data_IF_552960077226
#
_entry.id   IF_552960077226
#
_cell.length_a   1.000
_cell.length_b   1.000
_cell.length_c   1.000
_cell.angle_alpha   90.00
_cell.angle_beta   90.00
_cell.angle_gamma   90.00
#
_symmetry.space_group_name_H-M   'P 1'
#
loop_
_entity.id
_entity.type
_entity.pdbx_description
1 polymer ?
#
# COMPACT_ATOMS: atom_id res chain seq x y z
N UNK A 1 -2.31 -22.16 13.17
CA UNK A 1 -3.34 -22.53 11.97
C UNK A 1 -2.37 -23.46 10.66
N UNK A 2 -3.23 -23.72 9.93
CA UNK A 2 -3.29 -24.80 9.00
C UNK A 2 -3.38 -23.60 7.43
N UNK A 3 -1.91 -24.02 6.97
CA UNK A 3 -1.97 -23.22 5.39
C UNK A 3 -2.90 -22.77 4.78
N UNK A 4 -3.69 -24.01 4.70
CA UNK A 4 -5.23 -23.68 3.96
C UNK A 4 -5.95 -22.58 4.73
N UNK A 5 -6.29 -22.58 6.02
CA UNK A 5 -6.98 -21.83 6.60
C UNK A 5 -6.40 -20.21 6.41
N UNK A 6 -5.24 -19.62 6.60
CA UNK A 6 -4.24 -18.50 6.70
C UNK A 6 -4.86 -18.71 4.84
N UNK A 7 -4.75 -19.45 3.96
CA UNK A 7 -4.95 -18.57 2.77
C UNK A 7 -6.26 -18.59 2.31
N UNK A 8 -7.59 -18.98 3.33
CA UNK A 8 -8.63 -18.80 2.65
C UNK A 8 -8.94 -17.20 3.69
N UNK A 9 -8.29 -16.97 4.93
CA UNK A 9 -8.44 -15.92 5.50
C UNK A 9 -7.95 -14.94 4.84
N UNK A 10 -6.71 -14.44 4.59
CA UNK A 10 -6.23 -14.14 3.33
C UNK A 10 -6.77 -13.51 1.96
N UNK A 11 -7.44 -14.86 1.33
CA UNK A 11 -8.70 -14.78 0.41
C UNK A 11 -9.92 -14.01 0.67
N UNK A 12 -10.81 -14.26 2.02
CA UNK A 12 -12.13 -13.51 2.04
C UNK A 12 -11.44 -11.89 2.63
N UNK A 13 -10.51 -12.12 3.06
CA UNK A 13 -9.96 -10.19 3.65
C UNK A 13 -9.90 -9.57 2.03
N UNK A 14 -9.34 -10.02 1.14
CA UNK A 14 -8.98 -9.66 -0.05
C UNK A 14 -10.35 -8.77 -0.85
N UNK A 15 -11.71 -10.39 -0.86
CA UNK A 15 -12.44 -10.40 -1.69
C UNK A 15 -13.90 -9.27 -0.71
N UNK A 16 -13.62 -8.82 0.28
CA UNK A 16 -14.40 -7.79 1.67
C UNK A 16 -14.12 -6.76 1.12
N UNK A 17 -15.95 -6.36 0.62
CA UNK A 17 -16.09 -4.90 0.88
C UNK A 17 -15.91 -4.03 2.19
N UNK A 18 -15.31 -4.48 3.34
CA UNK A 18 -15.39 -3.36 4.22
C UNK A 18 -13.99 -3.31 4.59
N UNK A 19 -13.57 -2.06 5.42
CA UNK A 19 -12.19 -1.33 5.87
C UNK A 19 -11.61 -2.08 6.24
N UNK A 20 -10.60 -2.65 6.22
CA UNK A 20 -9.92 -3.77 7.77
C UNK A 20 -8.11 -3.75 7.34
N UNK A 21 -7.30 -3.82 8.48
CA UNK A 21 -6.62 -4.25 8.68
C UNK A 21 -5.90 -5.78 9.40
N UNK A 22 -5.34 -6.51 8.78
CA UNK A 22 -4.71 -8.06 9.27
C UNK A 22 -2.95 -8.15 8.85
N UNK A 23 -2.75 -8.86 9.93
CA UNK A 23 -1.16 -9.17 10.06
C UNK A 23 -0.29 -10.37 9.55
N UNK A 24 0.44 -10.55 8.45
CA UNK A 24 0.38 -12.03 7.93
C UNK A 24 1.93 -11.70 8.82
N UNK A 25 1.93 -12.23 9.93
CA UNK A 25 3.52 -12.63 10.55
C UNK A 25 4.27 -14.33 10.41
N UNK A 26 5.52 -14.29 10.74
CA UNK A 26 5.98 -15.71 10.82
C UNK A 26 7.75 -15.04 10.86
N UNK A 27 8.25 -16.39 10.81
CA UNK A 27 9.62 -15.84 10.95
C UNK A 27 10.18 -15.92 9.88
N UNK A 28 11.68 -15.13 9.53
CA UNK A 28 12.21 -14.44 8.74
C UNK A 28 12.42 -15.93 7.65
N UNK A 29 11.96 -15.37 6.13
CA UNK A 29 12.26 -16.70 4.85
C UNK A 29 11.41 -17.70 5.01
N UNK A 30 10.42 -17.64 5.82
CA UNK A 30 9.44 -18.13 5.16
C UNK A 30 8.24 -18.03 4.53
N UNK A 31 8.26 -17.28 3.70
CA UNK A 31 7.81 -17.10 2.49
C UNK A 31 6.48 -16.13 2.25
N UNK A 32 6.25 -15.33 3.51
CA UNK A 32 4.97 -14.62 3.82
C UNK A 32 4.67 -13.33 2.54
N UNK A 33 5.53 -13.09 1.92
CA UNK A 33 5.44 -12.12 0.75
C UNK A 33 5.13 -12.70 -1.00
N UNK A 34 5.78 -13.80 -0.74
CA UNK A 34 5.37 -15.24 -1.37
C UNK A 34 4.15 -15.21 -1.70
N UNK A 35 3.60 -15.91 -0.57
CA UNK A 35 2.28 -16.17 -0.01
C UNK A 35 1.27 -15.32 -0.51
N UNK A 36 1.38 -13.99 -0.05
CA UNK A 36 0.86 -12.73 -0.45
C UNK A 36 0.51 -12.74 -1.94
N UNK A 37 1.67 -13.07 -3.00
CA UNK A 37 1.77 -12.49 -4.00
C UNK A 37 1.02 -13.80 -4.65
N UNK A 38 1.13 -14.97 -4.30
CA UNK A 38 0.00 -16.21 -4.94
C UNK A 38 -1.18 -15.83 -4.54
N UNK A 39 -1.66 -15.43 -3.61
CA UNK A 39 -3.07 -14.67 -3.30
C UNK A 39 -3.92 -14.24 -4.76
N UNK A 40 -2.58 -12.86 -4.61
CA UNK A 40 -2.97 -11.61 -5.52
C UNK A 40 -3.12 -12.16 -7.06
N UNK A 41 -2.13 -13.57 -7.10
CA UNK A 41 -1.95 -14.35 -9.07
C UNK A 41 -3.57 -14.38 -9.07
N UNK A 42 -4.24 -15.24 -7.97
CA UNK A 42 -5.03 -16.28 -8.43
C UNK A 42 -6.27 -15.75 -7.98
N UNK A 43 -6.48 -14.54 -7.08
CA UNK A 43 -7.76 -13.92 -6.93
C UNK A 43 -7.87 -12.09 -7.21
N UNK A 44 -6.94 -11.51 -7.62
CA UNK A 44 -6.80 -10.19 -8.12
C UNK A 44 -8.20 -9.55 -8.72
N UNK A 45 -9.06 -10.77 -9.81
CA UNK A 45 -9.76 -10.10 -10.58
C UNK A 45 -11.26 -10.11 -9.60
N UNK A 46 -11.25 -10.56 -8.43
CA UNK A 46 -12.58 -10.70 -7.62
C UNK A 46 -12.03 -9.78 -6.17
N UNK A 47 -10.97 -9.28 -6.29
CA UNK A 47 -10.69 -8.03 -5.22
C UNK A 47 -11.96 -7.17 -4.68
N UNK A 48 -12.23 -7.17 -3.48
CA UNK A 48 -13.43 -5.86 -2.82
C UNK A 48 -13.00 -4.58 -3.38
N UNK A 49 -11.89 -3.88 -3.81
CA UNK A 49 -10.94 -2.87 -4.19
C UNK A 49 -10.98 -2.29 -5.42
N UNK A 50 -10.99 -1.35 -5.69
CA UNK A 50 -10.46 -0.89 -7.00
C UNK A 50 -8.91 -1.06 -7.25
N UNK A 51 -8.30 -0.70 -6.64
CA UNK A 51 -7.22 -0.43 -6.37
C UNK A 51 -6.10 -1.54 -5.64
N UNK A 52 -4.60 -1.56 -5.86
CA UNK A 52 -4.03 -1.82 -4.75
C UNK A 52 -2.84 -1.70 -5.25
N UNK A 53 -2.48 -1.02 -4.06
CA UNK A 53 -0.43 -0.88 -3.76
C UNK A 53 0.20 -1.25 -2.98
N UNK A 54 1.25 -1.82 -3.36
CA UNK A 54 2.51 -2.31 -2.35
C UNK A 54 3.44 -1.45 -2.06
N UNK A 55 3.58 -1.45 -0.85
CA UNK A 55 4.92 -0.79 -0.78
C UNK A 55 6.06 -1.55 0.87
N UNK A 56 7.18 -1.73 -0.15
CA UNK A 56 8.03 -2.20 1.49
C UNK A 56 8.53 -1.07 2.09
N UNK A 57 8.54 -1.18 3.53
CA UNK A 57 9.25 -0.26 4.58
C UNK A 57 10.72 -0.40 4.56
N UNK A 58 11.41 -0.81 3.94
CA UNK A 58 12.56 -0.74 4.12
C UNK A 58 13.71 0.27 3.16
N UNK A 59 14.32 1.49 4.24
CA UNK A 59 14.46 2.43 3.58
C UNK A 59 13.72 3.89 3.67
N UNK A 60 11.77 3.28 4.01
CA UNK A 60 11.15 4.70 4.36
C UNK A 60 11.35 5.07 5.49
N UNK A 61 12.15 6.52 5.90
CA UNK A 61 12.49 7.42 6.84
C UNK A 61 11.38 8.09 7.05
N UNK A 62 10.17 8.36 7.12
CA UNK A 62 8.99 9.49 7.40
C UNK A 62 7.43 8.87 7.39
N UNK A 63 6.95 9.61 7.87
CA UNK A 63 5.19 9.61 7.13
C UNK A 63 4.99 9.75 5.90
N UNK A 64 5.31 10.37 5.63
CA UNK A 64 5.27 11.58 4.40
C UNK A 64 5.99 10.79 3.48
N UNK A 65 6.89 10.28 3.51
CA UNK A 65 7.43 9.58 2.35
C UNK A 65 6.33 7.98 2.30
N UNK A 66 6.01 7.16 3.21
CA UNK A 66 5.26 6.07 3.46
C UNK A 66 4.06 6.49 2.37
N UNK A 67 3.06 7.73 2.73
CA UNK A 67 2.18 8.14 1.60
C UNK A 67 2.08 8.31 0.86
N UNK A 68 3.43 8.82 0.37
CA UNK A 68 3.87 8.67 -1.16
C UNK A 68 4.04 7.81 -1.68
N UNK A 69 4.60 6.85 -1.16
CA UNK A 69 4.98 5.60 -1.96
C UNK A 69 3.84 4.81 -1.94
N UNK A 70 2.50 4.90 -0.99
CA UNK A 70 1.42 4.38 -1.00
C UNK A 70 1.13 4.75 -2.76
N UNK A 71 0.70 5.85 -3.12
CA UNK A 71 0.38 6.70 -3.78
C UNK A 71 1.29 6.54 -4.98
N UNK A 72 2.23 6.71 -5.33
CA UNK A 72 3.34 6.23 -6.49
C UNK A 72 3.06 4.36 -6.88
N UNK A 73 2.56 4.06 -5.76
CA UNK A 73 2.51 2.65 -5.88
C UNK A 73 1.35 1.99 -6.69
N UNK A 74 0.12 2.82 -6.12
CA UNK A 74 -1.17 1.86 -6.59
C UNK A 74 -1.52 2.06 -8.16
N UNK A 75 -2.47 1.08 -8.60
CA UNK A 75 -2.29 0.65 -9.74
C UNK A 75 -4.06 0.18 -9.34
N UNK A 76 -4.62 0.18 -10.56
CA UNK A 76 -5.95 -1.15 -10.38
C UNK A 76 -5.65 -2.14 -10.14
N UNK A 77 -6.44 -2.97 -9.53
CA UNK A 77 -6.40 -4.23 -8.48
C UNK A 77 -6.08 -5.45 -10.00
N UNK A 78 -6.95 -5.04 -10.90
CA UNK A 78 -6.45 -6.39 -12.26
C UNK A 78 -4.93 -5.61 -12.61
N UNK A 79 -4.21 -4.72 -11.96
CA UNK A 79 -2.77 -5.04 -12.55
C UNK A 79 -1.89 -5.22 -11.47
N UNK A 80 -2.03 -5.67 -10.45
CA UNK A 80 -1.22 -5.69 -9.25
C UNK A 80 -0.14 -6.91 -9.18
N UNK A 81 -0.23 -8.25 -10.27
CA UNK A 81 0.79 -8.25 -10.37
C UNK A 81 2.03 -7.49 -10.81
N UNK A 82 1.82 -5.94 -11.71
CA UNK A 82 2.94 -5.69 -11.99
C UNK A 82 3.72 -4.94 -10.85
N UNK A 83 3.19 -4.65 -9.60
CA UNK A 83 4.20 -3.70 -8.84
C UNK A 83 4.57 -4.75 -7.71
N UNK A 84 4.02 -5.90 -7.56
CA UNK A 84 4.71 -6.92 -7.20
C UNK A 84 6.00 -7.56 -7.31
N UNK A 85 6.36 -7.45 -8.91
CA UNK A 85 7.75 -7.39 -8.94
C UNK A 85 8.72 -6.43 -9.04
N UNK A 86 9.57 -6.75 -8.36
CA UNK A 86 10.74 -5.90 -7.53
C UNK A 86 10.89 -4.57 -8.87
N UNK A 87 11.17 -5.04 -10.14
CA UNK A 87 11.13 -4.45 -10.88
C UNK A 87 10.43 -2.68 -11.12
N UNK A 88 9.23 -3.00 -10.58
CA UNK A 88 8.39 -1.73 -11.25
C UNK A 88 8.86 -0.73 -10.02
N UNK A 89 9.40 -1.03 -8.58
CA UNK A 89 9.65 -0.28 -8.27
C UNK A 89 10.97 0.95 -8.51
N UNK A 90 11.77 -0.11 -8.99
CA UNK A 90 12.95 0.66 -9.86
C UNK A 90 12.61 1.27 -10.68
N UNK A 91 12.54 0.93 -11.73
CA UNK A 91 11.72 1.41 -13.20
C UNK A 91 10.69 2.48 -12.94
N UNK A 92 10.05 2.64 -11.83
CA UNK A 92 9.18 3.75 -11.67
C UNK A 92 10.03 4.69 -10.82
N UNK A 93 10.58 4.68 -10.18
CA UNK A 93 12.14 5.39 -9.49
C UNK A 93 12.47 6.25 -10.53
N UNK A 94 13.39 5.29 -11.44
CA UNK A 94 14.34 5.95 -12.71
C UNK A 94 13.46 6.71 -13.49
N UNK A 95 11.66 6.46 -14.06
CA UNK A 95 10.92 7.28 -14.41
C UNK A 95 10.60 8.49 -14.02
N UNK A 96 10.96 8.72 -12.57
CA UNK A 96 10.94 10.27 -12.10
C UNK A 96 12.04 10.41 -11.40
N UNK A 97 13.10 10.12 -12.00
CA UNK A 97 14.50 10.43 -12.13
C UNK A 97 14.74 12.00 -12.61
N UNK A 98 14.47 12.66 -11.82
CA UNK A 98 14.27 14.64 -12.26
C UNK A 98 15.66 14.98 -12.97
N UNK A 99 16.71 14.52 -12.87
CA UNK A 99 17.75 14.88 -13.32
C UNK A 99 17.90 15.83 -14.69
N UNK A 100 16.60 15.46 -15.76
CA UNK A 100 16.27 16.11 -16.86
C UNK A 100 15.18 17.03 -16.07
N UNK A 101 15.14 17.83 -15.33
CA UNK A 101 14.08 18.78 -15.29
C UNK A 101 13.47 19.64 -16.01
N UNK A 102 14.10 19.31 -17.34
CA UNK A 102 12.92 20.28 -18.16
C UNK A 102 11.54 19.41 -19.10
N UNK A 103 12.20 18.01 -18.58
CA UNK A 103 11.68 17.10 -19.91
C UNK A 103 10.19 16.39 -20.00
N UNK A 104 10.00 15.74 -18.71
CA UNK A 104 9.27 15.11 -18.39
C UNK A 104 7.80 15.91 -18.03
N UNK A 105 7.80 17.49 -17.32
CA UNK A 105 6.73 18.42 -17.35
C UNK A 105 5.88 18.80 -18.30
N UNK A 106 7.13 18.54 -19.16
CA UNK A 106 5.69 18.90 -21.17
C UNK A 106 5.13 17.66 -21.49
N UNK A 107 5.50 16.71 -21.11
CA UNK A 107 4.72 15.73 -21.43
C UNK A 107 3.48 15.51 -21.14
N UNK A 108 3.60 15.44 -19.46
CA UNK A 108 2.20 15.58 -19.02
C UNK A 108 1.48 16.66 -19.19
N UNK A 109 1.72 17.77 -19.59
CA UNK A 109 0.96 19.30 -19.87
C UNK A 109 0.28 18.81 -21.84
N UNK A 110 1.41 18.11 -22.92
CA UNK A 110 1.01 17.87 -24.19
C UNK A 110 -0.08 16.81 -24.09
N UNK A 111 -0.26 16.22 -23.10
CA UNK A 111 -1.97 15.36 -23.59
C UNK A 111 -2.66 16.11 -23.46
N UNK A 112 -3.05 17.47 -22.34
CA UNK A 112 -3.75 18.14 -22.09
C UNK A 112 -4.62 19.53 -23.00
N UNK A 113 -4.25 19.27 -24.11
CA UNK A 113 -5.37 20.12 -25.06
C UNK A 113 -6.28 20.50 -25.06
N UNK A 114 -6.94 19.52 -24.42
CA UNK A 114 -9.00 19.40 -24.39
C UNK A 114 -8.59 19.60 -22.58
N UNK A 115 -8.39 19.63 -21.19
CA UNK A 115 -8.42 19.44 -20.65
C UNK A 115 -8.43 20.93 -19.93
N UNK A 116 -9.48 21.87 -20.15
CA UNK A 116 -9.84 23.02 -19.39
C UNK A 116 -9.56 22.89 -17.60
N UNK A 117 -8.31 23.27 -17.64
CA UNK A 117 -8.08 22.97 -15.74
C UNK A 117 -8.64 24.69 -15.20
N UNK A 118 -9.53 24.67 -14.39
CA UNK A 118 -9.95 26.38 -14.23
C UNK A 118 -8.58 26.41 -12.59
N UNK A 119 -8.14 27.55 -13.30
CA UNK A 119 -7.29 28.19 -12.22
C UNK A 119 -7.91 28.97 -11.14
N UNK A 120 -8.40 27.79 -10.22
CA UNK A 120 -8.57 28.47 -9.11
C UNK A 120 -7.83 28.00 -7.89
N UNK A 121 -7.06 28.74 -7.06
CA UNK A 121 -7.23 28.72 -5.85
C UNK A 121 -6.15 27.07 -5.72
N UNK A 122 -4.86 27.50 -5.25
CA UNK A 122 -4.07 26.47 -4.61
C UNK A 122 -3.54 24.78 -5.05
N UNK A 123 -2.93 24.62 -6.28
CA UNK A 123 -2.80 23.66 -6.89
C UNK A 123 -2.87 22.34 -5.87
N UNK A 124 -2.45 22.60 -4.59
CA UNK A 124 -1.97 21.90 -3.50
C UNK A 124 -3.23 21.25 -3.12
N UNK A 125 -4.40 22.05 -3.35
CA UNK A 125 -5.79 21.26 -2.53
C UNK A 125 -6.64 20.37 -3.76
N UNK A 126 -5.95 20.14 -4.97
CA UNK A 126 -6.76 19.80 -6.19
C UNK A 126 -5.78 18.71 -6.29
N UNK A 127 -4.22 18.53 -6.04
CA UNK A 127 -3.32 17.46 -5.21
C UNK A 127 -4.08 16.52 -3.97
N UNK A 128 -4.35 17.44 -3.35
CA UNK A 128 -5.03 16.27 -1.88
C UNK A 128 -6.13 15.72 -2.20
N UNK A 129 -6.69 16.37 -2.91
CA UNK A 129 -8.15 15.34 -3.73
C UNK A 129 -8.22 14.40 -4.06
N UNK A 130 -7.17 14.94 -5.18
CA UNK A 130 -7.20 13.80 -6.49
C UNK A 130 -6.27 12.25 -5.13
N UNK A 131 -5.06 12.57 -4.71
CA UNK A 131 -4.14 11.64 -3.79
C UNK A 131 -5.44 11.31 -2.65
N UNK A 132 -6.47 11.75 -1.90
CA UNK A 132 -7.27 11.02 -1.10
C UNK A 132 -8.15 10.18 -1.68
N UNK A 133 -8.72 10.37 -3.02
CA UNK A 133 -9.77 10.03 -3.63
C UNK A 133 -9.13 8.26 -4.88
N UNK A 134 -7.39 8.67 -5.07
CA UNK A 134 -6.98 7.56 -5.52
C UNK A 134 -6.33 6.69 -4.51
N UNK A 135 -6.03 7.09 -3.25
CA UNK A 135 -6.28 5.81 -1.97
C UNK A 135 -7.00 5.34 -1.56
N UNK A 136 -8.35 6.35 -1.76
CA UNK A 136 -9.61 5.42 -1.06
C UNK A 136 -10.49 4.14 -2.14
N UNK A 137 -10.88 3.00 -1.52
CA UNK A 137 -10.89 1.79 -1.79
C UNK A 137 -10.14 1.17 -2.52
N UNK A 138 -8.69 1.01 -1.44
CA UNK A 138 -7.05 0.56 -1.85
C UNK A 138 -7.26 -0.80 -1.52
N UNK A 139 -6.89 -2.24 -1.64
CA UNK A 139 -5.60 -3.55 -1.18
C UNK A 139 -4.43 -2.89 -1.03
N UNK A 140 -4.15 -2.60 0.74
CA UNK A 140 -2.54 -1.74 0.52
C UNK A 140 -1.26 -2.94 1.36
N UNK A 141 -0.47 -3.17 0.81
CA UNK A 141 0.26 -4.09 1.08
C UNK A 141 1.70 -3.63 1.45
N UNK A 142 1.86 -3.11 2.68
CA UNK A 142 2.89 -2.81 3.75
C UNK A 142 3.98 -3.88 4.02
N UNK A 143 5.25 -4.07 3.51
CA UNK A 143 5.75 -5.41 3.80
C UNK A 143 6.84 -4.84 4.51
N UNK A 144 7.99 -5.66 4.90
CA UNK A 144 9.08 -5.13 5.39
C UNK A 144 9.13 -4.38 6.65
N UNK A 145 8.15 -4.76 7.27
CA UNK A 145 7.88 -3.76 8.84
C UNK A 145 8.98 -3.64 9.75
N UNK A 146 9.66 -4.44 10.27
CA UNK A 146 10.91 -4.14 10.94
C UNK A 146 12.10 -3.66 10.31
N UNK A 147 12.14 -3.18 8.56
CA UNK A 147 13.33 -2.97 8.16
C UNK A 147 12.98 -1.07 8.01
N UNK A 148 12.11 -0.76 8.50
CA UNK A 148 11.48 0.26 8.60
C UNK A 148 12.52 1.91 8.56
N UNK A 149 12.88 2.85 8.68
CA UNK A 149 13.49 3.55 8.76
C UNK A 149 13.94 3.99 9.97
N UNK A 150 15.03 4.72 10.78
CA UNK A 150 14.57 4.52 12.27
C UNK A 150 14.11 5.99 12.89
N UNK A 151 13.75 7.03 11.94
CA UNK A 151 12.67 8.15 11.95
C UNK A 151 11.11 7.74 11.88
N UNK A 152 11.12 6.47 11.32
CA UNK A 152 9.37 6.36 11.55
C UNK A 152 9.26 5.61 12.12
N UNK A 153 8.42 6.07 13.47
CA UNK A 153 8.18 5.08 14.68
C UNK A 153 7.20 3.84 13.95
N UNK A 154 6.69 2.95 14.56
CA UNK A 154 5.94 1.69 14.59
C UNK A 154 4.46 2.35 14.62
N UNK A 155 4.15 3.22 15.71
CA UNK A 155 3.06 4.05 16.41
C UNK A 155 2.67 4.74 14.54
N UNK A 156 3.62 5.29 13.88
CA UNK A 156 3.42 6.36 13.02
C UNK A 156 2.50 5.46 11.73
N UNK A 157 3.16 4.08 11.42
CA UNK A 157 2.35 3.68 10.50
C UNK A 157 1.27 2.48 11.02
N UNK A 158 1.33 2.04 12.44
CA UNK A 158 -0.02 1.90 12.69
C UNK A 158 -0.95 3.28 12.57
N UNK A 159 -0.93 4.03 13.03
CA UNK A 159 -1.81 5.29 13.04
C UNK A 159 -2.16 5.74 11.66
N UNK A 160 -1.59 5.56 10.79
CA UNK A 160 -1.63 5.69 9.36
C UNK A 160 -2.87 4.31 8.82
N UNK A 161 -2.33 3.55 9.74
CA UNK A 161 -2.94 1.70 9.06
C UNK A 161 -4.38 2.06 9.66
N UNK A 162 -4.75 2.63 10.71
CA UNK A 162 -6.20 2.88 11.30
C UNK A 162 -6.73 4.00 10.45
N UNK A 163 -5.98 5.25 10.29
CA UNK A 163 -6.74 6.19 9.80
C UNK A 163 -7.06 5.56 8.01
N UNK A 164 -6.54 4.93 7.61
CA UNK A 164 -6.53 4.30 6.48
C UNK A 164 -7.98 3.34 6.16
N UNK A 165 -7.72 2.22 6.90
CA UNK A 165 -9.29 1.30 7.01
C UNK A 165 -10.60 2.09 7.37
N UNK A 166 -10.60 2.93 8.64
CA UNK A 166 -11.31 3.81 8.75
C UNK A 166 -12.21 4.77 8.15
N UNK A 167 -11.21 5.44 7.54
CA UNK A 167 -11.46 6.93 7.04
C UNK A 167 -11.83 7.03 5.47
N UNK A 168 -10.96 5.45 5.29
CA UNK A 168 -10.39 5.70 3.51
C UNK A 168 -11.59 4.10 2.99
N UNK A 169 -11.43 3.19 3.93
CA UNK A 169 -12.31 2.29 3.50
C UNK A 169 -11.65 1.10 3.07
N UNK A 170 -10.03 1.35 3.46
CA UNK A 170 -9.10 0.56 2.59
C UNK A 170 -8.69 -0.94 3.36
N UNK A 171 -8.46 -1.71 2.74
CA UNK A 171 -8.14 -3.16 3.22
C UNK A 171 -6.56 -3.26 3.06
N UNK A 172 -5.93 -3.29 4.46
CA UNK A 172 -4.22 -2.98 4.69
C UNK A 172 -4.45 -4.94 4.95
N UNK A 173 -2.94 -5.06 4.63
CA UNK A 173 -2.28 -6.42 5.08
C UNK A 173 -0.78 -5.41 5.68
N UNK A 174 -0.66 -6.00 6.50
CA UNK A 174 0.81 -5.71 7.15
C UNK A 174 1.79 -7.27 7.61
N UNK A 175 2.49 -7.28 6.22
CA UNK A 175 3.50 -8.02 6.12
C UNK A 175 4.84 -8.09 7.32
N UNK A 176 5.09 -8.91 8.44
CA UNK A 176 6.39 -9.10 8.98
C UNK A 176 6.69 -9.58 10.26
N UNK A 177 7.92 -9.44 10.29
CA UNK A 177 8.68 -10.68 10.88
C UNK A 177 7.99 -11.04 12.38
N UNK A 178 7.99 -12.25 13.03
CA UNK A 178 8.14 -12.38 14.53
C UNK A 178 8.84 -11.73 15.34
N UNK A 179 8.57 -10.84 16.40
CA UNK A 179 8.81 -9.70 17.04
C UNK A 179 9.04 -8.26 16.81
N UNK A 180 8.75 -8.31 16.13
CA UNK A 180 8.39 -6.59 15.09
C UNK A 180 7.46 -6.01 15.19
N UNK A 181 6.83 -6.21 16.38
CA UNK A 181 5.78 -5.29 16.89
C UNK A 181 5.93 -5.71 18.59
N UNK A 182 5.57 -4.49 19.45
CA UNK A 182 6.45 -4.68 20.78
C UNK A 182 4.62 -4.89 21.39
N UNK A 183 4.56 -5.63 22.36
CA UNK A 183 3.34 -5.35 23.02
C UNK A 183 2.37 -4.00 23.36
N UNK A 184 2.76 -3.11 23.40
CA UNK A 184 2.04 -2.16 23.44
C UNK A 184 1.49 -1.45 22.34
N UNK A 185 2.20 -1.71 20.93
CA UNK A 185 1.81 -1.28 19.59
C UNK A 185 0.51 -2.48 19.03
N UNK A 186 0.63 -3.45 19.47
CA UNK A 186 -0.39 -5.11 19.06
C UNK A 186 -2.10 -4.42 19.50
N UNK A 187 -2.10 -3.48 20.47
CA UNK A 187 -3.20 -2.81 21.09
C UNK A 187 -4.14 -1.61 19.77
N UNK A 188 -3.45 -1.45 18.55
CA UNK A 188 -3.60 -1.11 17.48
C UNK A 188 -4.02 -1.77 16.47
N UNK A 189 -3.89 -3.30 16.59
CA UNK A 189 -4.21 -4.51 15.52
C UNK A 189 -5.89 -4.55 15.88
N UNK A 190 -6.69 -4.36 15.17
CA UNK A 190 -8.34 -4.29 15.45
C UNK A 190 -8.56 -5.71 15.36
N UNK A 191 -8.94 -6.24 16.43
CA UNK A 191 -9.56 -7.38 16.66
C UNK A 191 -10.29 -7.30 15.54
N UNK A 192 -10.22 -8.67 14.78
CA UNK A 192 -10.47 -9.48 13.66
C UNK A 192 -9.66 -10.87 13.38
N UNK A 193 -10.09 -12.13 13.59
CA UNK A 193 -9.73 -13.17 14.61
C UNK A 193 -7.98 -13.27 14.48
N UNK A 194 -7.10 -12.71 15.90
CA UNK A 194 -5.80 -12.88 15.85
C UNK A 194 -5.77 -14.27 14.94
N UNK A 195 -5.43 -14.74 13.73
CA UNK A 195 -4.84 -16.04 12.90
C UNK A 195 -3.25 -16.11 13.41
N UNK A 196 -2.88 -16.80 14.42
CA UNK A 196 -2.44 -17.34 15.12
C UNK A 196 -2.41 -19.22 14.53
#
# INVERSE_FOLDING_TARGET
MSVIQVEKALHDFAVRKVGSAIVLKGEWGTGKTYFWNSIIKKHRSNFGRANYSYVSLFGINSLAELKRSIFENTVPSAKANDVTSKNSVIENLKKLDFSDAGGGLRKIFSFGKEAKIPFVGSFSGVIDSVQYSLVAETIICIDDFERRGNSLSARDVLGLVSNLSESKYCSIILILNEGSLDKSDEFFTFESPLVS
#
